data_IF_624864034907
#
_entry.id   IF_624864034907
#
_cell.length_a   1.000
_cell.length_b   1.000
_cell.length_c   1.000
_cell.angle_alpha   90.00
_cell.angle_beta   90.00
_cell.angle_gamma   90.00
#
_symmetry.space_group_name_H-M   'P 1'
#
loop_
_entity.id
_entity.type
_entity.pdbx_description
1 polymer ?
#
# COMPACT_ATOMS: atom_id res chain seq x y z
N UNK A 1 -6.70 26.00 50.36
CA UNK A 1 -5.52 25.58 49.44
C UNK A 1 -5.84 24.41 48.70
N UNK A 2 -7.17 24.01 48.38
CA UNK A 2 -7.57 22.85 47.50
C UNK A 2 -8.60 23.12 46.43
N UNK A 3 -8.72 24.50 45.98
CA UNK A 3 -9.94 24.75 45.10
C UNK A 3 -9.51 25.38 43.64
N UNK A 4 -8.25 25.43 42.92
CA UNK A 4 -7.57 25.86 42.16
C UNK A 4 -7.17 24.43 40.94
N UNK A 5 -7.39 23.19 41.76
CA UNK A 5 -6.72 22.37 40.52
C UNK A 5 -8.11 21.57 39.63
N UNK A 6 -9.69 22.21 39.83
CA UNK A 6 -10.76 21.59 39.22
C UNK A 6 -10.95 22.65 37.36
N UNK A 7 -10.38 23.35 36.95
CA UNK A 7 -10.96 24.08 36.05
C UNK A 7 -9.96 24.16 34.75
N UNK A 8 -9.07 23.12 34.91
CA UNK A 8 -7.92 23.33 33.93
C UNK A 8 -8.84 21.52 33.07
N UNK A 9 -9.84 20.96 33.55
CA UNK A 9 -9.51 19.63 32.70
C UNK A 9 -10.49 20.05 31.69
N UNK A 10 -11.61 21.28 31.58
CA UNK A 10 -12.68 21.26 30.89
C UNK A 10 -12.80 22.37 29.38
N UNK A 11 -10.88 22.32 28.94
CA UNK A 11 -10.30 22.95 27.69
C UNK A 11 -10.11 22.23 26.66
N UNK A 12 -10.11 20.86 26.98
CA UNK A 12 -9.35 19.90 25.99
C UNK A 12 -10.33 19.39 25.27
N UNK A 13 -11.29 19.51 24.84
CA UNK A 13 -12.75 18.86 23.58
C UNK A 13 -13.18 19.25 22.61
N UNK A 14 -12.48 20.94 22.23
CA UNK A 14 -13.84 20.85 20.94
C UNK A 14 -12.31 21.61 19.71
N UNK A 15 -11.04 20.54 19.62
CA UNK A 15 -11.22 20.51 18.02
C UNK A 15 -11.66 19.37 17.87
N UNK A 16 -13.26 20.00 16.72
CA UNK A 16 -14.00 19.58 15.81
C UNK A 16 -13.68 20.01 14.56
N UNK A 17 -12.31 19.19 14.37
CA UNK A 17 -11.90 19.30 13.00
C UNK A 17 -12.56 19.67 12.00
N UNK A 18 -12.82 20.89 11.52
CA UNK A 18 -13.51 21.30 10.32
C UNK A 18 -13.16 20.59 8.62
N UNK A 19 -13.63 19.16 9.07
CA UNK A 19 -13.07 18.38 7.93
C UNK A 19 -14.01 18.48 6.78
N UNK A 20 -13.84 19.64 5.67
CA UNK A 20 -14.04 19.90 4.56
C UNK A 20 -14.41 18.79 3.81
N UNK A 21 -15.29 17.91 3.28
CA UNK A 21 -15.72 16.73 2.61
C UNK A 21 -15.58 17.75 0.97
N UNK A 22 -14.18 16.74 0.16
CA UNK A 22 -13.89 16.89 -0.77
C UNK A 22 -15.03 16.26 -2.06
N UNK A 23 -15.03 16.95 -2.70
CA UNK A 23 -15.92 15.73 -4.05
C UNK A 23 -15.21 15.40 -5.00
N UNK A 24 -15.15 14.24 -5.60
CA UNK A 24 -14.24 13.60 -7.06
C UNK A 24 -14.25 14.60 -7.54
N UNK A 25 -13.27 14.89 -8.53
CA UNK A 25 -13.40 15.20 -9.64
C UNK A 25 -13.94 14.13 -11.22
N UNK A 26 -14.86 13.93 -11.56
CA UNK A 26 -15.04 13.12 -12.84
C UNK A 26 -14.44 13.45 -13.56
N UNK A 27 -13.97 12.54 -14.77
CA UNK A 27 -12.91 12.29 -16.51
C UNK A 27 -13.78 13.73 -16.77
N UNK A 28 -13.15 14.70 -17.23
CA UNK A 28 -13.20 15.67 -18.05
C UNK A 28 -11.92 16.18 -18.43
N UNK A 29 -12.51 17.24 -19.11
CA UNK A 29 -11.02 18.68 -20.00
C UNK A 29 -11.17 19.79 -18.51
N UNK A 30 -10.10 20.01 -17.94
CA UNK A 30 -9.54 20.94 -16.40
C UNK A 30 -8.38 21.43 -16.96
N UNK A 31 -8.29 22.55 -16.54
CA UNK A 31 -7.24 23.53 -16.73
C UNK A 31 -5.93 22.86 -16.20
N UNK A 32 -4.87 22.81 -16.41
CA UNK A 32 -3.89 22.22 -16.19
C UNK A 32 -2.08 22.79 -16.20
N UNK A 33 -1.34 23.12 -15.83
CA UNK A 33 -0.43 23.42 -15.77
C UNK A 33 0.76 22.76 -16.25
N UNK A 34 0.95 23.40 -18.00
CA UNK A 34 2.09 22.33 -18.60
C UNK A 34 3.55 23.23 -18.73
N UNK A 35 4.09 22.01 -18.74
CA UNK A 35 5.62 22.90 -18.66
C UNK A 35 5.82 23.12 -21.04
N UNK A 36 6.06 24.43 -21.12
CA UNK A 36 6.34 24.28 -22.64
C UNK A 36 6.91 23.95 -23.49
N UNK A 37 8.05 22.97 -22.61
CA UNK A 37 9.26 22.78 -22.93
C UNK A 37 9.43 20.58 -22.95
N UNK A 38 8.75 19.86 -23.46
CA UNK A 38 8.25 18.28 -23.01
C UNK A 38 9.33 17.81 -22.37
N UNK A 39 10.81 18.38 -22.95
CA UNK A 39 11.90 17.64 -22.72
C UNK A 39 12.74 18.12 -21.34
N UNK A 40 12.05 19.45 -20.64
CA UNK A 40 12.81 19.66 -19.48
C UNK A 40 13.98 20.54 -19.44
N UNK A 41 14.14 21.05 -20.68
CA UNK A 41 15.43 21.58 -20.96
C UNK A 41 14.95 23.23 -20.60
N UNK A 42 13.51 23.59 -19.88
CA UNK A 42 12.83 24.44 -19.85
C UNK A 42 13.71 25.96 -21.07
N UNK A 43 13.63 25.55 -22.81
CA UNK A 43 14.22 26.55 -23.35
C UNK A 43 13.00 27.57 -23.94
N UNK A 44 12.34 27.87 -23.12
CA UNK A 44 11.19 29.03 -23.44
C UNK A 44 10.89 29.78 -22.63
N UNK A 45 10.26 30.84 -22.80
CA UNK A 45 9.43 31.39 -21.96
C UNK A 45 8.30 32.05 -22.37
N UNK A 46 7.05 31.83 -21.63
CA UNK A 46 6.85 31.53 -20.40
C UNK A 46 7.18 29.70 -20.35
N UNK A 47 8.05 29.50 -19.19
CA UNK A 47 8.45 28.17 -18.96
C UNK A 47 7.14 27.08 -18.93
N UNK A 48 5.85 27.30 -18.33
CA UNK A 48 5.03 26.86 -17.63
C UNK A 48 3.46 27.80 -18.39
N UNK A 49 2.54 27.11 -18.98
CA UNK A 49 1.55 27.35 -19.16
C UNK A 49 -0.01 26.48 -19.00
N UNK A 50 -1.07 27.18 -19.06
CA UNK A 50 -2.02 27.00 -19.20
C UNK A 50 -3.09 26.26 -20.09
N UNK A 51 -3.21 25.00 -20.10
CA UNK A 51 -4.09 24.31 -21.21
C UNK A 51 -4.62 23.12 -20.41
N UNK A 52 -5.68 23.08 -21.07
CA UNK A 52 -6.78 21.94 -20.78
C UNK A 52 -6.24 20.78 -20.86
N UNK A 53 -5.89 19.94 -19.87
CA UNK A 53 -5.66 18.36 -19.88
C UNK A 53 -6.99 17.36 -19.18
N UNK A 54 -7.12 16.03 -19.46
CA UNK A 54 -7.92 15.13 -19.43
C UNK A 54 -7.36 14.47 -17.93
N UNK A 55 -7.81 14.89 -17.13
CA UNK A 55 -8.06 14.65 -15.22
C UNK A 55 -9.44 13.67 -14.72
N UNK A 56 -9.32 13.30 -13.65
CA UNK A 56 -10.20 13.13 -13.05
C UNK A 56 -10.72 11.18 -13.26
N UNK A 57 -11.57 10.76 -12.64
CA UNK A 57 -12.15 9.56 -12.57
C UNK A 57 -13.40 9.45 -11.99
N UNK A 58 -14.60 9.01 -13.36
CA UNK A 58 -15.53 8.64 -12.64
C UNK A 58 -16.10 8.28 -11.01
N UNK A 59 -16.49 8.44 -10.52
CA UNK A 59 -17.20 8.42 -9.32
C UNK A 59 -18.00 6.87 -9.30
N UNK A 60 -18.09 6.45 -10.75
CA UNK A 60 -18.81 4.98 -10.49
C UNK A 60 -18.02 3.57 -10.78
N UNK A 61 -16.53 4.08 -11.05
CA UNK A 61 -15.55 3.42 -11.19
C UNK A 61 -15.12 3.01 -10.00
N UNK A 62 -15.06 1.71 -9.62
CA UNK A 62 -14.80 0.84 -8.27
C UNK A 62 -13.09 0.66 -7.91
N UNK A 63 -12.49 0.74 -9.12
CA UNK A 63 -11.35 0.75 -9.21
C UNK A 63 -10.78 1.73 -10.06
N UNK A 64 -10.55 2.90 -9.70
CA UNK A 64 -9.57 4.04 -10.45
C UNK A 64 -8.21 3.86 -10.81
N UNK A 65 -7.63 2.52 -10.35
CA UNK A 65 -6.17 2.17 -11.33
C UNK A 65 -6.44 1.73 -12.28
N UNK A 66 -7.19 1.07 -13.04
CA UNK A 66 -7.21 0.23 -13.95
C UNK A 66 -7.88 1.55 -15.19
N UNK A 67 -8.55 2.76 -14.35
CA UNK A 67 -8.72 3.23 -15.34
C UNK A 67 -7.74 4.54 -16.04
N UNK A 68 -8.00 5.26 -16.69
CA UNK A 68 -7.30 6.51 -17.79
C UNK A 68 -8.47 7.43 -17.83
N UNK A 69 -8.54 8.46 -17.85
CA UNK A 69 -9.12 9.67 -18.39
C UNK A 69 -8.07 10.36 -19.34
N UNK A 70 -8.66 10.36 -21.08
CA UNK A 70 -7.64 9.92 -22.30
C UNK A 70 -8.78 11.55 -23.15
N UNK A 71 -7.86 12.08 -23.80
CA UNK A 71 -8.68 12.93 -24.82
C UNK A 71 -9.29 11.90 -25.76
N UNK A 72 -10.66 12.12 -26.07
CA UNK A 72 -11.30 11.48 -27.40
C UNK A 72 -10.32 11.93 -28.90
N UNK A 73 -10.66 11.34 -29.72
CA UNK A 73 -10.27 11.48 -30.71
C UNK A 73 -10.72 13.00 -31.38
N UNK A 74 -11.30 13.62 -31.32
CA UNK A 74 -12.29 14.94 -31.40
C UNK A 74 -11.75 15.80 -30.60
N UNK A 75 -11.35 15.41 -29.18
CA UNK A 75 -10.98 15.91 -28.16
C UNK A 75 -9.76 17.01 -27.91
N UNK A 76 -8.79 16.46 -29.12
CA UNK A 76 -7.46 16.80 -29.25
C UNK A 76 -7.51 18.00 -30.23
N UNK A 77 -7.33 19.07 -29.66
CA UNK A 77 -7.50 20.81 -30.11
C UNK A 77 -5.36 21.00 -30.73
N UNK A 78 -4.86 20.73 -31.53
CA UNK A 78 -3.72 21.58 -31.76
C UNK A 78 -4.04 23.23 -31.70
N UNK A 79 -3.19 23.44 -31.00
CA UNK A 79 -2.76 25.24 -30.95
C UNK A 79 -1.78 26.07 -30.86
N UNK A 80 -1.47 26.80 -31.69
CA UNK A 80 -0.35 27.43 -32.29
C UNK A 80 0.00 28.38 -30.53
N UNK A 81 0.95 28.12 -29.89
CA UNK A 81 1.59 28.73 -28.78
C UNK A 81 2.99 29.63 -29.13
N UNK A 82 2.64 31.04 -29.47
CA UNK A 82 4.05 31.77 -29.73
C UNK A 82 4.53 31.98 -28.14
N UNK A 83 6.10 31.76 -28.07
CA UNK A 83 6.71 31.62 -27.12
C UNK A 83 8.15 32.47 -27.03
N UNK A 84 8.94 32.68 -26.54
CA UNK A 84 10.84 33.54 -26.47
C UNK A 84 11.54 32.42 -26.14
N UNK A 85 12.42 32.26 -27.46
CA UNK A 85 13.91 31.58 -26.95
C UNK A 85 14.03 32.20 -25.74
N UNK A 86 14.75 31.42 -24.59
CA UNK A 86 15.48 31.81 -23.97
C UNK A 86 16.86 32.30 -24.10
N UNK A 87 17.44 31.77 -24.89
CA UNK A 87 19.09 31.64 -25.40
C UNK A 87 19.18 33.16 -26.31
N UNK A 88 18.29 32.67 -27.17
CA UNK A 88 18.71 33.85 -28.74
C UNK A 88 17.13 35.34 -28.52
N UNK A 89 16.55 35.27 -27.60
CA UNK A 89 15.21 36.38 -27.34
C UNK A 89 14.41 36.18 -28.78
N UNK A 90 14.06 35.09 -29.57
CA UNK A 90 13.03 34.92 -30.64
C UNK A 90 12.38 34.54 -30.44
N UNK A 91 10.51 35.18 -30.70
CA UNK A 91 9.58 34.27 -30.82
C UNK A 91 9.58 33.45 -31.98
N UNK A 92 8.99 32.30 -30.82
CA UNK A 92 9.06 31.26 -32.00
C UNK A 92 7.31 30.63 -31.73
N UNK A 93 6.89 30.01 -32.52
CA UNK A 93 5.56 29.56 -32.57
C UNK A 93 6.15 27.48 -32.12
N UNK A 94 5.39 27.16 -31.43
CA UNK A 94 5.16 25.69 -30.91
C UNK A 94 3.75 25.33 -30.94
N UNK A 95 3.50 24.34 -31.63
CA UNK A 95 2.28 23.40 -32.02
C UNK A 95 2.23 23.07 -30.48
N UNK A 96 1.25 22.73 -29.55
CA UNK A 96 0.71 22.43 -28.53
C UNK A 96 -0.69 21.78 -28.39
N UNK A 97 -1.06 20.24 -28.05
CA UNK A 97 -2.32 19.87 -27.58
C UNK A 97 -2.81 20.30 -26.41
N UNK A 98 -4.42 20.86 -26.50
CA UNK A 98 -5.54 21.18 -25.75
C UNK A 98 -6.32 20.25 -25.76
N UNK A 99 -6.69 19.57 -24.63
CA UNK A 99 -7.68 18.38 -24.91
C UNK A 99 -9.10 18.96 -24.46
N UNK A 100 -9.99 19.06 -25.27
CA UNK A 100 -11.58 19.81 -25.28
C UNK A 100 -12.62 18.59 -24.68
N UNK A 101 -12.33 17.66 -25.09
CA UNK A 101 -13.31 16.70 -24.35
C UNK A 101 -12.55 15.06 -24.29
N UNK A 102 -12.96 14.55 -23.00
CA UNK A 102 -12.45 13.65 -22.67
C UNK A 102 -13.29 12.61 -22.34
N UNK A 103 -12.64 11.48 -22.01
CA UNK A 103 -13.37 9.69 -22.00
C UNK A 103 -12.43 9.13 -20.85
N UNK A 104 -13.20 8.20 -20.44
CA UNK A 104 -12.05 7.27 -19.04
C UNK A 104 -12.60 6.05 -20.41
N UNK A 105 -11.01 5.32 -20.49
CA UNK A 105 -10.76 4.12 -21.19
C UNK A 105 -10.10 3.35 -19.84
N UNK A 106 -10.29 2.20 -20.19
CA UNK A 106 -9.04 0.97 -19.88
C UNK A 106 -7.99 1.17 -20.18
N UNK A 107 -7.04 1.11 -18.83
CA UNK A 107 -5.25 1.15 -18.87
C UNK A 107 -5.28 -0.12 -19.49
N UNK A 108 -5.28 -1.55 -19.55
CA UNK A 108 -5.28 -2.77 -19.75
C UNK A 108 -6.65 -2.83 -21.14
N UNK A 109 -5.52 -3.84 -21.79
CA UNK A 109 -6.80 -4.33 -22.66
C UNK A 109 -6.45 -5.75 -22.85
N UNK A 110 -7.15 -6.72 -23.71
CA UNK A 110 -7.00 -8.13 -23.89
C UNK A 110 -5.74 -8.64 -24.06
N UNK A 111 -4.66 -7.79 -24.61
CA UNK A 111 -3.33 -8.45 -24.39
C UNK A 111 -2.80 -8.19 -23.74
N UNK A 112 -2.98 -7.63 -22.65
CA UNK A 112 -2.41 -7.47 -21.26
C UNK A 112 -2.50 -8.50 -20.27
N UNK A 113 -3.42 -9.55 -20.95
CA UNK A 113 -3.82 -10.69 -20.25
C UNK A 113 -2.85 -11.99 -20.04
N UNK A 114 -2.95 -12.66 -19.82
CA UNK A 114 -1.83 -13.84 -19.78
C UNK A 114 -2.93 -14.78 -20.34
N UNK A 115 -2.50 -15.99 -21.05
CA UNK A 115 -3.19 -17.06 -21.49
C UNK A 115 -4.14 -18.17 -20.67
N UNK A 116 -3.95 -17.69 -19.18
CA UNK A 116 -5.14 -18.36 -18.30
C UNK A 116 -5.96 -17.07 -17.60
N UNK A 117 -6.06 -15.91 -18.20
CA UNK A 117 -6.40 -14.72 -17.76
C UNK A 117 -7.73 -14.48 -19.29
N UNK A 118 -8.63 -13.76 -18.69
CA UNK A 118 -9.72 -13.23 -19.55
C UNK A 118 -10.21 -11.68 -19.54
N UNK A 119 -9.71 -10.80 -19.96
CA UNK A 119 -10.31 -9.28 -20.07
C UNK A 119 -11.29 -9.18 -19.74
N UNK A 120 -11.58 -8.60 -18.80
CA UNK A 120 -12.91 -7.90 -18.46
C UNK A 120 -13.34 -6.08 -18.79
N UNK A 121 -13.80 -5.97 -20.05
CA UNK A 121 -14.04 -4.97 -20.34
C UNK A 121 -14.71 -3.36 -19.36
N UNK A 122 -15.60 -4.67 -18.84
CA UNK A 122 -16.70 -3.67 -17.67
C UNK A 122 -15.62 -3.25 -16.52
N UNK A 123 -15.37 -4.12 -16.14
CA UNK A 123 -13.67 -3.84 -14.78
C UNK A 123 -12.71 -3.59 -15.43
N UNK A 124 -12.39 -3.15 -16.49
CA UNK A 124 -11.04 -3.18 -17.15
C UNK A 124 -9.92 -3.89 -16.35
N UNK A 125 -10.12 -5.41 -16.06
CA UNK A 125 -9.48 -6.11 -15.14
C UNK A 125 -9.33 -7.10 -16.29
N UNK A 126 -7.89 -8.09 -15.82
CA UNK A 126 -7.93 -9.54 -16.54
C UNK A 126 -8.68 -9.93 -15.29
N UNK A 127 -9.12 -11.54 -15.41
CA UNK A 127 -9.69 -12.37 -14.34
C UNK A 127 -9.39 -13.96 -14.80
N UNK A 128 -9.08 -14.45 -13.54
CA UNK A 128 -8.45 -15.86 -14.03
C UNK A 128 -9.36 -16.60 -14.51
N UNK A 129 -9.62 -17.34 -15.55
CA UNK A 129 -10.31 -18.51 -16.28
C UNK A 129 -10.14 -19.46 -15.56
N UNK A 130 -11.03 -20.13 -14.45
CA UNK A 130 -11.16 -21.19 -13.48
C UNK A 130 -11.87 -21.79 -14.03
N UNK A 131 -12.37 -22.22 -14.92
CA UNK A 131 -12.76 -23.60 -15.96
C UNK A 131 -11.80 -24.10 -17.17
N UNK A 132 -10.69 -23.71 -17.21
CA UNK A 132 -9.74 -24.37 -17.59
C UNK A 132 -8.56 -25.53 -16.52
N UNK A 133 -8.73 -26.36 -16.82
CA UNK A 133 -7.56 -27.29 -15.33
C UNK A 133 -6.73 -26.65 -15.58
N UNK A 134 -6.10 -26.37 -14.31
CA UNK A 134 -5.04 -25.26 -13.96
C UNK A 134 -3.62 -25.97 -14.71
N UNK A 135 -3.41 -25.53 -14.88
CA UNK A 135 -1.39 -25.65 -15.79
C UNK A 135 -0.83 -26.47 -14.52
N UNK A 136 -0.31 -27.19 -14.55
CA UNK A 136 1.23 -28.00 -13.57
C UNK A 136 2.26 -27.20 -13.67
N UNK A 137 2.61 -26.42 -12.73
CA UNK A 137 3.60 -25.48 -12.60
C UNK A 137 4.87 -26.30 -12.74
N UNK A 138 6.38 -25.89 -13.30
CA UNK A 138 7.58 -26.55 -13.24
C UNK A 138 8.29 -26.70 -12.07
N UNK A 139 9.01 -27.63 -11.57
CA UNK A 139 9.58 -27.57 -10.57
C UNK A 139 10.62 -26.27 -9.91
N UNK A 140 9.82 -25.85 -8.31
CA UNK A 140 9.76 -24.91 -7.80
C UNK A 140 8.86 -23.86 -7.80
N UNK A 141 7.83 -23.94 -8.70
CA UNK A 141 6.64 -23.09 -8.88
C UNK A 141 5.47 -23.74 -8.63
N UNK A 142 4.74 -22.53 -7.74
CA UNK A 142 3.28 -23.15 -7.93
C UNK A 142 2.10 -22.09 -8.03
N UNK A 143 0.86 -23.11 -8.19
CA UNK A 143 -0.05 -21.99 -9.35
C UNK A 143 -0.74 -21.32 -8.16
N UNK A 144 -0.89 -19.52 -8.47
CA UNK A 144 -1.05 -18.71 -7.70
C UNK A 144 -2.43 -18.27 -8.66
N UNK A 145 -3.38 -18.43 -7.12
CA UNK A 145 -5.12 -18.39 -8.56
C UNK A 145 -5.20 -17.37 -8.05
N UNK A 146 -4.51 -15.85 -7.62
CA UNK A 146 -5.01 -14.70 -7.50
C UNK A 146 -3.96 -14.00 -8.62
N UNK A 147 -3.04 -14.43 -8.87
CA UNK A 147 -1.98 -14.11 -10.20
C UNK A 147 -2.38 -14.84 -11.85
N UNK A 148 -3.28 -15.60 -11.79
CA UNK A 148 -3.29 -16.46 -12.64
C UNK A 148 -2.40 -17.37 -13.23
N UNK A 149 -1.12 -16.95 -12.30
CA UNK A 149 -0.09 -17.32 -13.05
C UNK A 149 1.46 -19.03 -12.20
N UNK A 150 1.37 -19.55 -12.62
CA UNK A 150 2.67 -19.98 -12.19
C UNK A 150 3.64 -19.62 -11.48
N UNK A 151 3.92 -18.93 -10.29
CA UNK A 151 4.70 -18.25 -9.41
C UNK A 151 5.70 -18.59 -8.53
N UNK A 152 6.86 -18.43 -7.87
CA UNK A 152 7.65 -18.80 -7.58
C UNK A 152 6.92 -19.31 -5.88
N UNK A 153 7.38 -20.48 -5.98
CA UNK A 153 7.20 -21.37 -4.24
C UNK A 153 7.08 -20.19 -3.10
N UNK A 154 6.31 -19.87 -2.25
CA UNK A 154 6.46 -19.40 -0.69
C UNK A 154 7.69 -20.16 0.05
N UNK A 155 7.92 -21.19 -0.41
CA UNK A 155 8.97 -21.83 0.71
C UNK A 155 10.24 -21.58 -0.14
N UNK A 156 10.97 -20.91 -1.34
CA UNK A 156 11.84 -20.62 -1.58
C UNK A 156 12.46 -18.89 -0.77
N UNK A 157 13.22 -18.92 -0.30
CA UNK A 157 13.63 -17.68 0.13
C UNK A 157 14.14 -16.41 -0.99
N UNK A 158 13.31 -15.87 -0.50
CA UNK A 158 13.78 -14.59 -1.56
C UNK A 158 14.76 -13.83 -0.70
N UNK A 159 15.22 -14.00 -0.33
CA UNK A 159 16.63 -13.62 0.42
C UNK A 159 17.90 -14.07 0.52
N UNK A 160 18.98 -13.74 -0.90
CA UNK A 160 19.86 -14.48 -1.22
C UNK A 160 20.99 -13.97 -0.63
N UNK A 161 21.78 -15.23 -0.16
CA UNK A 161 23.04 -15.30 0.01
C UNK A 161 23.96 -14.07 -0.30
N UNK A 162 24.81 -13.45 0.30
CA UNK A 162 25.68 -12.33 -0.22
C UNK A 162 27.06 -12.74 -1.66
N UNK A 163 26.53 -12.20 -2.58
CA UNK A 163 26.74 -11.90 -4.05
C UNK A 163 25.84 -12.63 -4.91
N UNK A 164 24.69 -13.27 -4.31
CA UNK A 164 23.71 -13.91 -5.21
C UNK A 164 22.33 -12.56 -4.78
N UNK A 165 21.79 -13.32 -6.36
CA UNK A 165 20.17 -12.35 -6.48
C UNK A 165 19.32 -13.20 -6.58
N UNK A 166 18.36 -13.25 -6.66
CA UNK A 166 16.89 -13.76 -6.35
C UNK A 166 16.15 -14.41 -8.21
N UNK A 167 16.38 -14.64 -8.76
CA UNK A 167 16.03 -15.29 -10.07
C UNK A 167 14.49 -15.44 -10.03
N UNK A 168 14.06 -14.99 -10.49
CA UNK A 168 11.89 -15.01 -10.28
C UNK A 168 11.87 -15.57 -11.68
N UNK A 169 12.42 -16.19 -12.56
CA UNK A 169 12.17 -17.07 -13.86
C UNK A 169 12.53 -18.62 -13.31
N UNK A 170 13.73 -18.69 -12.68
CA UNK A 170 14.01 -20.08 -12.10
C UNK A 170 13.63 -20.44 -10.26
N UNK A 171 13.36 -19.26 -9.84
CA UNK A 171 13.05 -19.51 -8.69
C UNK A 171 13.65 -19.86 -7.64
N UNK A 172 14.88 -19.34 -7.70
CA UNK A 172 16.59 -19.66 -6.75
C UNK A 172 17.80 -18.53 -7.10
N UNK A 173 18.43 -18.30 -6.38
CA UNK A 173 19.03 -17.63 -5.66
C UNK A 173 20.63 -17.97 -6.82
N UNK A 174 20.84 -17.03 -8.16
CA UNK A 174 21.59 -17.12 -8.71
C UNK A 174 22.69 -16.26 -8.65
N UNK A 175 24.15 -16.21 -8.99
CA UNK A 175 25.26 -15.45 -9.03
C UNK A 175 24.56 -13.96 -9.62
N UNK A 176 25.18 -12.87 -9.15
CA UNK A 176 24.83 -11.52 -9.54
C UNK A 176 25.40 -10.99 -10.59
N UNK A 177 26.43 -11.47 -11.22
CA UNK A 177 26.96 -11.37 -12.24
C UNK A 177 27.27 -12.73 -12.81
N UNK A 178 26.71 -12.74 -14.02
CA UNK A 178 27.26 -14.30 -15.10
C UNK A 178 27.92 -13.75 -15.90
N UNK A 179 29.25 -13.18 -15.95
CA UNK A 179 30.58 -13.33 -16.20
C UNK A 179 31.63 -12.59 -15.01
N UNK A 180 32.75 -13.14 -15.61
CA UNK A 180 34.12 -13.11 -15.36
C UNK A 180 34.76 -11.77 -15.74
N UNK A 181 35.48 -11.14 -15.04
CA UNK A 181 36.14 -10.03 -15.97
C UNK A 181 37.24 -10.36 -16.88
N UNK A 182 37.66 -11.82 -16.69
CA UNK A 182 38.72 -12.80 -17.08
C UNK A 182 38.19 -13.67 -18.12
N UNK A 183 38.81 -13.23 -19.32
CA UNK A 183 37.93 -14.63 -20.36
C UNK A 183 38.31 -16.26 -19.99
N UNK A 184 39.38 -16.19 -19.25
CA UNK A 184 40.10 -17.65 -18.78
C UNK A 184 39.97 -17.60 -17.13
N UNK A 185 38.89 -17.27 -17.09
CA UNK A 185 38.04 -17.61 -15.48
C UNK A 185 36.42 -18.33 -15.66
N UNK A 186 36.20 -19.01 -15.07
CA UNK A 186 35.11 -19.64 -15.27
C UNK A 186 34.52 -19.32 -13.72
N UNK A 187 32.66 -18.90 -13.21
CA UNK A 187 32.64 -18.50 -12.48
C UNK A 187 31.79 -19.82 -11.41
N UNK A 188 31.87 -20.02 -10.74
CA UNK A 188 31.26 -20.70 -9.64
C UNK A 188 30.02 -20.40 -9.31
N UNK A 189 29.36 -21.81 -9.83
CA UNK A 189 27.86 -21.18 -9.23
C UNK A 189 27.71 -21.46 -7.69
N UNK A 190 28.29 -21.94 -7.27
CA UNK A 190 28.05 -22.40 -5.56
C UNK A 190 28.40 -21.35 -4.85
N UNK A 191 29.72 -20.59 -5.23
CA UNK A 191 30.69 -19.11 -4.08
C UNK A 191 30.97 -17.90 -5.20
N UNK A 192 29.84 -17.99 -6.41
CA UNK A 192 29.67 -17.06 -7.48
C UNK A 192 31.63 -16.02 -7.49
N UNK A 193 32.22 -16.89 -7.16
CA UNK A 193 34.08 -16.99 -7.34
C UNK A 193 34.27 -17.02 -8.62
N UNK A 194 35.33 -16.13 -9.56
CA UNK A 194 35.67 -16.36 -10.73
C UNK A 194 36.78 -17.16 -10.33
N UNK A 195 37.34 -18.60 -11.13
CA UNK A 195 37.73 -19.34 -11.07
C UNK A 195 38.87 -19.63 -11.81
N UNK A 196 39.69 -19.53 -12.41
CA UNK A 196 40.98 -19.88 -13.33
C UNK A 196 40.66 -21.56 -13.96
N UNK A 197 40.30 -21.50 -15.10
CA UNK A 197 39.97 -22.78 -15.74
C UNK A 197 40.86 -23.99 -15.66
N UNK A 198 41.93 -23.74 -15.51
CA UNK A 198 43.07 -24.89 -15.27
C UNK A 198 42.92 -25.38 -13.45
N UNK A 199 41.82 -24.99 -13.02
CA UNK A 199 41.89 -25.50 -11.20
C UNK A 199 40.35 -25.87 -11.44
N UNK A 200 39.91 -26.82 -12.00
CA UNK A 200 38.86 -27.79 -12.10
C UNK A 200 38.83 -28.74 -10.70
N UNK A 201 38.29 -28.17 -9.43
CA UNK A 201 38.68 -29.13 -8.64
C UNK A 201 37.71 -30.62 -8.85
N UNK A 202 37.75 -31.77 -9.53
CA UNK A 202 36.99 -33.00 -8.60
C UNK A 202 36.42 -33.22 -7.44
N UNK A 203 35.72 -33.00 -7.28
CA UNK A 203 34.67 -34.08 -6.33
C UNK A 203 35.53 -34.08 -5.02
N UNK A 204 34.53 -33.52 -4.14
CA UNK A 204 34.17 -33.74 -2.49
C UNK A 204 35.03 -32.58 -1.35
N UNK A 205 34.54 -31.97 -0.84
CA UNK A 205 35.12 -31.53 0.26
C UNK A 205 34.09 -30.84 0.94
N UNK A 206 33.17 -32.15 1.91
CA UNK A 206 32.13 -31.29 3.06
C UNK A 206 32.94 -30.46 3.70
N UNK A 207 32.93 -29.34 3.67
CA UNK A 207 33.09 -28.16 4.40
C UNK A 207 32.42 -27.87 5.78
N UNK A 208 32.77 -28.60 7.02
CA UNK A 208 31.93 -28.53 7.81
C UNK A 208 31.24 -27.03 8.31
N UNK A 209 30.05 -26.95 8.32
CA UNK A 209 29.47 -25.60 8.63
C UNK A 209 29.95 -25.23 9.98
N UNK A 210 30.48 -24.94 10.63
CA UNK A 210 30.45 -24.35 11.81
C UNK A 210 29.30 -23.61 12.31
N UNK A 211 28.56 -24.58 13.10
CA UNK A 211 27.14 -24.03 13.72
C UNK A 211 27.67 -22.82 14.56
N UNK A 212 27.09 -21.54 14.76
CA UNK A 212 27.20 -20.74 15.75
C UNK A 212 26.43 -21.02 16.59
N UNK A 213 26.67 -21.37 17.64
CA UNK A 213 26.45 -22.02 19.52
C UNK A 213 26.11 -20.71 19.74
N UNK A 214 25.26 -19.86 19.73
CA UNK A 214 24.92 -19.23 20.81
C UNK A 214 23.45 -18.75 20.65
N UNK A 215 22.94 -20.16 21.42
CA UNK A 215 21.20 -20.02 21.37
C UNK A 215 21.41 -19.20 22.76
N UNK A 216 20.54 -17.65 22.66
CA UNK A 216 20.14 -17.22 23.85
C UNK A 216 19.31 -18.47 24.13
N UNK A 217 19.19 -18.76 25.30
CA UNK A 217 17.69 -19.80 25.73
C UNK A 217 16.61 -19.23 25.67
N UNK A 218 15.69 -19.71 24.56
CA UNK A 218 14.47 -19.17 24.31
C UNK A 218 13.71 -19.38 26.16
N UNK A 219 14.29 -19.97 26.57
CA UNK A 219 13.44 -19.58 27.86
C UNK A 219 13.62 -18.48 28.95
N UNK A 220 14.71 -17.80 28.80
CA UNK A 220 15.12 -16.66 29.68
C UNK A 220 14.11 -15.48 28.78
N UNK A 221 13.68 -15.24 27.62
CA UNK A 221 12.64 -14.38 26.70
C UNK A 221 11.36 -15.06 27.18
N UNK A 222 11.05 -16.32 27.42
CA UNK A 222 9.51 -16.27 27.78
C UNK A 222 9.45 -15.91 29.33
N UNK A 223 10.45 -16.00 30.14
CA UNK A 223 10.19 -15.66 31.44
C UNK A 223 10.06 -14.29 31.41
N UNK A 224 10.48 -13.00 30.57
CA UNK A 224 10.47 -11.41 30.86
C UNK A 224 9.18 -11.37 30.39
N UNK A 225 8.54 -11.69 29.08
CA UNK A 225 7.32 -11.75 28.68
C UNK A 225 6.10 -12.30 29.46
N UNK A 226 6.10 -12.96 30.15
CA UNK A 226 5.63 -13.06 31.44
C UNK A 226 5.53 -12.42 32.46
N UNK A 227 6.70 -12.29 32.89
CA UNK A 227 6.82 -10.47 34.12
C UNK A 227 6.24 -9.31 33.27
N UNK A 228 6.61 -9.15 32.30
CA UNK A 228 6.02 -7.90 31.71
C UNK A 228 4.23 -8.25 31.60
N UNK A 229 3.67 -8.94 30.96
CA UNK A 229 2.34 -9.25 30.77
C UNK A 229 1.39 -9.00 32.51
N UNK A 230 2.39 -9.73 33.45
CA UNK A 230 1.94 -9.57 34.63
C UNK A 230 1.29 -8.49 35.52
N UNK A 231 3.15 -7.48 34.95
CA UNK A 231 2.85 -5.79 35.18
C UNK A 231 1.80 -5.31 35.07
N UNK A 232 1.13 -5.47 33.44
CA UNK A 232 0.70 -4.77 32.94
C UNK A 232 -0.69 -5.09 33.37
N UNK A 233 -1.05 -6.48 34.00
CA UNK A 233 -2.12 -6.74 34.46
C UNK A 233 -2.54 -6.12 35.94
N UNK A 234 -1.90 -6.49 36.61
CA UNK A 234 -1.40 -5.59 37.56
C UNK A 234 -2.10 -4.07 38.03
N UNK A 235 -0.78 -3.19 37.22
CA UNK A 235 -1.10 -2.29 36.86
C UNK A 235 -2.71 -1.21 36.24
N UNK A 236 -3.23 -2.48 35.39
CA UNK A 236 -4.84 -2.42 34.76
C UNK A 236 -5.63 -2.59 35.93
N UNK A 237 -5.39 -4.00 36.40
CA UNK A 237 -6.44 -4.22 37.25
C UNK A 237 -6.64 -2.54 38.40
N UNK A 238 -5.35 -2.26 39.10
CA UNK A 238 -5.00 -1.07 39.63
C UNK A 238 -5.93 0.24 39.30
N UNK A 239 -5.52 0.55 37.86
CA UNK A 239 -6.05 1.70 37.50
C UNK A 239 -7.44 1.37 37.21
N UNK A 240 -8.10 0.10 36.84
CA UNK A 240 -9.36 -0.24 36.97
C UNK A 240 -10.34 0.02 38.10
N UNK A 241 -9.24 -0.57 39.44
CA UNK A 241 -10.19 -0.45 40.87
C UNK A 241 -10.16 1.35 41.33
N UNK A 242 -9.41 2.22 40.22
CA UNK A 242 -9.47 3.78 41.14
C UNK A 242 -10.18 4.35 40.06
N UNK A 243 -10.25 4.09 38.63
CA UNK A 243 -11.15 4.88 37.97
C UNK A 243 -12.62 4.70 37.99
N UNK A 244 -12.98 2.91 38.34
CA UNK A 244 -14.29 2.57 38.35
C UNK A 244 -15.33 2.24 39.50
N UNK A 245 -14.24 1.54 40.83
CA UNK A 245 -14.83 1.27 41.67
C UNK A 245 -15.84 2.85 42.34
N UNK A 246 -15.69 4.24 42.20
CA UNK A 246 -16.12 5.27 42.24
C UNK A 246 -17.40 5.51 41.76
N UNK A 247 -17.74 4.77 40.87
CA UNK A 247 -18.94 5.22 39.16
C UNK A 247 -19.76 4.50 39.70
N UNK A 248 -19.28 2.98 40.19
CA UNK A 248 -20.21 1.75 40.51
C UNK A 248 -21.51 2.01 41.37
N UNK A 249 -20.81 2.70 42.88
CA UNK A 249 -21.00 2.95 43.77
C UNK A 249 -22.19 4.76 43.61
N UNK A 250 -22.10 4.95 42.73
CA UNK A 250 -23.06 5.85 42.33
C UNK A 250 -24.26 5.13 41.49
N UNK A 251 -23.78 4.36 40.52
CA UNK A 251 -25.06 4.08 39.88
C UNK A 251 -25.71 2.85 40.74
N UNK A 252 -24.96 2.25 41.49
CA UNK A 252 -26.05 1.06 42.77
C UNK A 252 -27.07 2.21 43.67
N UNK A 253 -26.57 3.58 43.65
CA UNK A 253 -26.98 4.31 44.54
C UNK A 253 -28.94 5.01 43.54
N UNK A 254 -28.54 4.92 41.98
CA UNK A 254 -29.18 5.45 41.19
C UNK A 254 -30.70 4.32 41.11
N UNK A 255 -30.22 3.14 41.01
CA UNK A 255 -31.11 1.75 40.96
C UNK A 255 -32.09 1.57 41.96
N UNK A 256 -31.96 2.18 43.62
CA UNK A 256 -32.19 1.82 44.18
C UNK A 256 -33.39 3.21 44.79
N UNK A 257 -32.96 4.64 44.26
CA UNK A 257 -33.74 5.29 44.16
C UNK A 257 -35.01 5.02 42.97
N UNK A 258 -34.73 4.50 41.95
CA UNK A 258 -35.79 4.22 40.69
C UNK A 258 -36.55 2.90 41.49
N UNK A 259 -36.22 2.24 41.86
CA UNK A 259 -37.10 1.41 42.95
C UNK A 259 -37.99 1.59 43.84
N UNK A 260 -37.72 2.64 44.68
CA UNK A 260 -38.30 3.69 45.34
C UNK A 260 -39.64 4.68 44.64
N UNK A 261 -39.33 5.34 43.47
CA UNK A 261 -40.32 5.74 42.62
C UNK A 261 -41.14 5.06 42.21
N UNK A 262 -40.91 3.61 42.02
CA UNK A 262 -41.95 2.53 41.07
C UNK A 262 -42.61 2.38 42.01
N UNK A 263 -42.32 1.81 43.22
CA UNK A 263 -43.08 1.33 44.17
C UNK A 263 -43.95 2.75 45.00
N UNK A 264 -43.65 3.79 45.16
CA UNK A 264 -44.07 5.14 44.54
C UNK A 264 -45.98 5.68 43.99
N UNK A 265 -45.68 5.05 43.14
CA UNK A 265 -46.30 5.10 41.81
C UNK A 265 -47.38 3.90 41.87
N UNK A 266 -46.98 2.85 42.28
CA UNK A 266 -47.97 1.63 42.31
C UNK A 266 -48.63 2.13 43.83
N UNK A 267 -48.62 2.68 44.59
CA UNK A 267 -49.70 2.98 45.87
C UNK A 267 -50.25 4.41 45.63
N UNK A 268 -49.89 4.88 45.08
CA UNK A 268 -50.71 5.69 44.69
C UNK A 268 -51.95 5.44 43.49
N UNK A 269 -52.34 4.56 43.01
CA UNK A 269 -53.23 3.94 42.08
C UNK A 269 -54.46 3.29 42.92
N UNK A 270 -54.09 3.26 43.73
CA UNK A 270 -55.08 2.11 44.98
C UNK A 270 -56.14 3.42 45.60
N UNK A 271 -56.05 4.91 45.58
CA UNK A 271 -56.47 5.45 46.24
C UNK A 271 -57.65 6.58 45.16
N UNK A 272 -57.96 5.67 44.35
CA UNK A 272 -58.92 6.87 43.64
C UNK A 272 -60.42 5.51 42.92
N UNK A 273 -60.42 5.14 43.58
CA UNK A 273 -61.69 4.07 43.91
C UNK A 273 -62.02 4.02 44.94
N UNK A 274 -63.09 4.33 45.48
CA UNK A 274 -64.13 3.89 46.36
C UNK A 274 -64.05 5.04 47.79
#
# INVERSE_FOLDING_TARGET
MILKGLLIILVSFNSFSNATSLENVDCGSYVDYVDTDDQGHFRFLPRVVKLNRCRGVDNLIPNPHNYKCVPTQKGVKKIDLTVVKEQTHEFVTLAVENNTECQTVCSLNDKSCNSYQTFSNDNCECTCNYDKNFPVCNLNFVWSKTDCNCICSPSKSRNCPLGKQFNEDECDCKCSSSTCPNPNQVLDPISCNCLDKQKSPSTGRREEVKVCKNSISMFKFLIGLVIEAIFFILLFTLLYCFFFKPKLTVLSKQTVKLENSVNAYCNGLHATDV
#
